data_IF_713044567040
#
_entry.id   IF_713044567040
#
_cell.length_a   1.000
_cell.length_b   1.000
_cell.length_c   1.000
_cell.angle_alpha   90.00
_cell.angle_beta   90.00
_cell.angle_gamma   90.00
#
_symmetry.space_group_name_H-M   'P 1'
#
loop_
_entity.id
_entity.type
_entity.pdbx_description
1 polymer ?
#
# COMPACT_ATOMS: atom_id res chain seq x y z
N UNK A 1 3.28 -12.36 -10.66
CA UNK A 1 3.19 -10.59 -10.73
C UNK A 1 3.62 -9.85 -9.75
N UNK A 2 3.25 -8.72 -10.43
CA UNK A 2 3.52 -7.83 -9.21
C UNK A 2 2.38 -6.51 -9.40
N UNK A 3 2.38 -5.54 -8.34
CA UNK A 3 1.50 -4.70 -8.10
C UNK A 3 2.41 -3.59 -7.40
N UNK A 4 2.36 -2.55 -7.88
CA UNK A 4 2.99 -1.27 -7.64
C UNK A 4 1.59 -0.52 -6.71
N UNK A 5 1.97 -0.38 -5.46
CA UNK A 5 0.37 0.37 -4.69
C UNK A 5 1.13 1.80 -4.59
N UNK A 6 0.39 2.64 -4.26
CA UNK A 6 0.67 4.47 -4.15
C UNK A 6 -0.30 4.92 -3.38
N UNK A 7 0.40 5.56 -2.40
CA UNK A 7 -0.48 5.97 -1.01
C UNK A 7 0.02 7.50 -1.16
N UNK A 8 -1.15 8.48 -1.28
CA UNK A 8 -1.11 9.93 -0.76
C UNK A 8 -1.42 10.06 0.30
N UNK A 9 -0.06 10.10 1.53
CA UNK A 9 -0.26 9.87 3.13
C UNK A 9 0.77 10.63 3.67
N UNK A 10 1.01 11.49 4.71
CA UNK A 10 2.07 12.05 5.46
C UNK A 10 2.96 10.88 6.39
N UNK A 11 3.75 10.80 5.54
CA UNK A 11 4.99 9.93 6.18
C UNK A 11 5.15 9.71 7.89
N UNK A 12 4.98 11.36 8.34
CA UNK A 12 4.63 10.88 10.04
C UNK A 12 3.23 10.43 10.35
N UNK A 13 2.41 10.82 9.67
CA UNK A 13 1.15 10.37 9.63
C UNK A 13 1.61 8.53 10.13
N UNK A 14 2.02 8.10 9.14
CA UNK A 14 2.19 6.37 8.94
C UNK A 14 3.15 6.08 10.33
N UNK A 15 4.34 6.94 10.47
CA UNK A 15 5.20 6.64 11.86
C UNK A 15 4.84 6.87 12.58
N UNK A 16 3.62 7.52 12.88
CA UNK A 16 2.78 7.81 14.24
C UNK A 16 1.78 6.95 14.45
N UNK A 17 1.48 5.93 13.14
CA UNK A 17 0.94 5.06 14.03
C UNK A 17 1.41 3.96 15.14
N UNK A 18 2.98 3.86 15.22
CA UNK A 18 3.41 2.99 16.18
C UNK A 18 3.54 3.99 17.40
N UNK A 19 3.32 3.19 18.56
CA UNK A 19 2.98 4.08 19.15
C UNK A 19 2.13 5.27 19.88
N UNK A 20 1.23 4.89 19.06
CA UNK A 20 0.19 6.13 18.89
C UNK A 20 -0.52 6.43 19.97
N UNK A 21 -0.84 8.08 20.21
CA UNK A 21 -1.62 8.41 20.91
C UNK A 21 -2.84 7.87 21.32
N UNK A 22 -3.64 7.53 23.02
CA UNK A 22 -4.60 6.69 23.08
C UNK A 22 -5.73 7.34 22.44
N UNK A 23 -6.07 8.35 21.85
CA UNK A 23 -7.26 8.64 20.86
C UNK A 23 -6.80 8.13 19.63
N UNK A 24 -6.26 8.47 19.22
CA UNK A 24 -5.37 7.69 17.86
C UNK A 24 -5.48 6.01 17.84
N UNK A 25 -4.93 5.41 18.59
CA UNK A 25 -5.27 4.01 18.76
C UNK A 25 -6.23 3.65 18.72
N UNK A 26 -7.48 3.88 19.75
CA UNK A 26 -8.47 3.87 19.53
C UNK A 26 -9.64 3.74 17.93
N UNK A 27 -9.07 5.02 17.35
CA UNK A 27 -9.58 5.34 15.76
C UNK A 27 -8.81 4.02 15.28
N UNK A 28 -7.18 3.46 15.18
CA UNK A 28 -7.13 2.59 14.93
C UNK A 28 -7.41 1.32 14.95
N UNK A 29 -7.60 0.88 16.11
CA UNK A 29 -8.87 -0.46 16.77
C UNK A 29 -10.30 -0.21 15.74
N UNK A 30 -10.33 0.72 15.91
CA UNK A 30 -11.85 0.94 14.71
C UNK A 30 -12.19 0.39 13.86
N UNK A 31 -11.31 1.00 13.37
CA UNK A 31 -11.07 0.46 11.43
C UNK A 31 -10.11 -0.56 11.36
N UNK A 32 -9.94 -1.45 12.07
CA UNK A 32 -8.79 -2.90 12.29
C UNK A 32 -10.10 -3.87 12.58
N UNK A 33 -11.33 -3.46 13.50
CA UNK A 33 -12.25 -4.56 13.23
C UNK A 33 -13.07 -4.63 11.87
N UNK A 34 -13.18 -3.65 11.13
CA UNK A 34 -13.84 -3.33 10.22
C UNK A 34 -13.02 -4.68 8.76
N UNK A 35 -11.49 -4.03 8.88
CA UNK A 35 -10.65 -4.90 7.83
C UNK A 35 -10.15 -6.28 8.51
N UNK A 36 -10.30 -6.62 9.69
CA UNK A 36 -10.10 -7.77 9.93
C UNK A 36 -11.35 -9.02 10.17
N UNK A 37 -12.74 -8.21 9.36
CA UNK A 37 -14.07 -8.96 9.49
C UNK A 37 -13.57 -10.15 8.51
N UNK A 38 -14.42 -11.41 9.24
CA UNK A 38 -14.15 -12.71 7.76
C UNK A 38 -14.64 -12.03 6.45
N UNK A 39 -13.91 -12.12 5.50
CA UNK A 39 -14.81 -12.03 4.25
C UNK A 39 -16.00 -12.74 3.93
N UNK A 40 -17.45 -12.53 4.07
CA UNK A 40 -18.65 -12.84 3.67
C UNK A 40 -18.17 -14.04 2.91
N UNK A 41 -17.92 -15.32 3.28
CA UNK A 41 -17.76 -16.32 2.62
C UNK A 41 -19.23 -16.69 2.41
N UNK A 42 -19.54 -16.96 1.09
CA UNK A 42 -21.12 -17.63 0.29
C UNK A 42 -20.87 -18.45 0.24
N UNK A 43 -21.58 -19.65 1.17
CA UNK A 43 -21.63 -20.91 1.11
C UNK A 43 -21.35 -21.81 0.00
N UNK A 44 -20.03 -22.19 -0.30
CA UNK A 44 -19.90 -23.13 -1.74
C UNK A 44 -19.83 -24.35 -0.85
N UNK A 45 -20.72 -25.01 -0.68
CA UNK A 45 -21.40 -26.77 -0.36
C UNK A 45 -20.51 -27.38 -1.47
N UNK A 46 -19.32 -27.65 -1.25
CA UNK A 46 -18.87 -28.73 -2.75
C UNK A 46 -19.59 -30.24 -1.94
N UNK A 47 -19.15 -31.05 -3.31
CA UNK A 47 -19.37 -32.23 -3.92
C UNK A 47 -19.19 -33.27 -2.71
N UNK A 48 -17.83 -32.71 -1.95
CA UNK A 48 -17.64 -33.65 -0.75
C UNK A 48 -18.68 -33.42 0.80
N UNK A 49 -19.51 -32.48 0.72
CA UNK A 49 -20.70 -32.62 1.92
C UNK A 49 -21.70 -33.21 1.94
N UNK A 50 -21.30 -34.00 0.71
CA UNK A 50 -23.07 -35.15 0.43
C UNK A 50 -22.21 -36.55 0.97
N UNK A 51 -21.17 -36.59 1.62
CA UNK A 51 -20.52 -37.84 1.49
C UNK A 51 -20.08 -38.54 3.31
N UNK A 52 -21.04 -37.58 3.98
CA UNK A 52 -21.76 -38.35 5.50
C UNK A 52 -20.96 -37.82 6.36
N UNK A 53 -21.29 -37.89 7.95
CA UNK A 53 -21.12 -37.13 8.85
C UNK A 53 -19.24 -37.27 9.34
N UNK A 54 -18.84 -37.98 8.99
CA UNK A 54 -17.68 -37.90 9.33
C UNK A 54 -16.68 -37.08 8.32
N UNK A 55 -17.03 -36.46 7.54
CA UNK A 55 -16.04 -35.67 6.12
C UNK A 55 -16.28 -33.91 6.85
N UNK A 56 -17.83 -34.09 7.66
CA UNK A 56 -18.50 -32.74 7.72
C UNK A 56 -16.97 -31.90 8.91
N UNK A 57 -16.59 -31.05 8.24
CA UNK A 57 -15.67 -30.20 8.95
C UNK A 57 -16.74 -29.30 9.46
N UNK A 58 -16.32 -29.07 11.16
CA UNK A 58 -17.30 -28.60 11.96
C UNK A 58 -17.42 -27.15 11.35
N UNK A 59 -18.66 -26.17 11.44
CA UNK A 59 -18.66 -25.27 10.22
C UNK A 59 -18.28 -24.52 11.28
N UNK A 60 -17.48 -23.27 10.79
CA UNK A 60 -17.18 -22.30 11.43
C UNK A 60 -15.89 -22.11 12.10
N UNK A 61 -15.28 -23.26 12.27
CA UNK A 61 -13.44 -22.51 12.55
C UNK A 61 -12.64 -22.41 11.26
N UNK A 62 -12.35 -21.13 10.83
CA UNK A 62 -11.74 -20.65 9.87
C UNK A 62 -9.82 -21.62 10.01
N UNK A 63 -9.89 -21.30 9.06
CA UNK A 63 -8.42 -21.64 8.66
C UNK A 63 -7.82 -20.50 8.40
N UNK A 64 -7.22 -20.01 9.68
CA UNK A 64 -6.46 -19.07 9.57
C UNK A 64 -5.21 -18.63 8.88
N UNK A 65 -4.99 -18.58 7.51
CA UNK A 65 -3.82 -18.42 7.05
C UNK A 65 -2.56 -17.29 8.02
N UNK A 66 -1.51 -18.47 8.14
CA UNK A 66 -0.88 -17.47 9.25
C UNK A 66 -0.01 -16.86 8.61
N UNK A 67 -0.50 -15.69 7.23
CA UNK A 67 -0.14 -14.16 7.07
C UNK A 67 -1.31 -13.59 7.19
N UNK A 68 -2.68 -13.81 7.70
CA UNK A 68 -3.59 -13.30 8.29
C UNK A 68 -3.68 -12.56 9.14
N UNK A 69 -3.59 -11.16 9.27
CA UNK A 69 -3.63 -10.17 10.19
C UNK A 69 -4.40 -10.71 11.29
N UNK A 70 -4.30 -10.41 12.69
CA UNK A 70 -4.89 -10.56 14.14
C UNK A 70 -5.13 -9.06 14.79
N UNK A 71 -6.20 -9.54 15.89
CA UNK A 71 -5.54 -8.14 16.65
C UNK A 71 -4.35 -8.04 17.51
N UNK A 72 -3.87 -9.45 17.82
CA UNK A 72 -2.72 -9.19 18.33
C UNK A 72 -1.62 -8.49 17.44
N UNK A 73 -1.50 -8.75 15.90
CA UNK A 73 -0.65 -7.67 15.36
C UNK A 73 -0.73 -6.31 15.39
N UNK A 74 -2.30 -5.68 15.36
CA UNK A 74 -2.40 -4.61 15.87
C UNK A 74 -1.67 -3.83 16.97
N UNK A 75 -2.15 -4.47 18.05
CA UNK A 75 -1.69 -3.94 19.48
C UNK A 75 0.28 -4.26 19.45
N UNK A 76 0.78 -4.81 18.83
CA UNK A 76 2.31 -4.62 18.64
C UNK A 76 2.70 -3.45 18.19
N UNK A 77 1.97 -3.30 16.83
CA UNK A 77 2.21 -2.14 16.40
C UNK A 77 1.62 -0.74 16.93
N UNK A 78 0.63 -0.98 17.63
CA UNK A 78 0.01 0.57 18.38
C UNK A 78 1.59 0.59 19.59
N UNK A 79 2.14 0.02 19.97
CA UNK A 79 2.72 -0.64 20.97
C UNK A 79 4.23 0.15 21.10
N UNK A 80 4.48 0.43 19.57
CA UNK A 80 5.72 0.16 18.86
C UNK A 80 6.68 -0.88 19.13
N UNK A 81 6.11 -2.37 19.47
CA UNK A 81 6.94 -3.42 19.91
C UNK A 81 7.54 -4.08 19.04
N UNK A 82 8.42 -4.95 19.51
CA UNK A 82 9.06 -5.77 18.31
C UNK A 82 8.11 -6.56 17.46
N UNK A 83 8.07 -6.54 16.55
CA UNK A 83 7.00 -7.90 15.54
C UNK A 83 8.12 -9.06 14.86
N UNK A 84 7.37 -9.85 15.64
CA UNK A 84 8.31 -12.01 15.10
C UNK A 84 8.37 -11.99 14.06
N UNK A 85 9.28 -12.65 13.49
CA UNK A 85 9.59 -12.67 12.22
C UNK A 85 8.30 -13.44 10.96
N UNK A 86 7.86 -14.20 12.18
CA UNK A 86 6.60 -15.26 11.64
C UNK A 86 5.22 -14.19 11.22
N UNK A 87 5.22 -13.01 12.07
CA UNK A 87 3.96 -12.25 12.38
C UNK A 87 4.10 -10.81 11.35
N UNK A 88 5.74 -10.52 10.30
CA UNK A 88 5.69 -9.75 9.80
C UNK A 88 4.76 -9.46 8.47
N UNK A 89 4.55 -10.74 8.00
CA UNK A 89 4.04 -10.48 6.82
C UNK A 89 2.12 -9.65 7.10
N UNK A 90 1.95 -10.37 7.95
CA UNK A 90 0.41 -10.42 8.60
C UNK A 90 0.48 -8.65 9.53
N UNK A 91 1.39 -8.46 9.94
CA UNK A 91 1.65 -7.30 10.79
C UNK A 91 1.47 -6.03 9.20
N UNK A 92 2.43 -5.66 8.37
CA UNK A 92 2.56 -5.05 7.16
C UNK A 92 1.31 -5.17 6.05
N UNK A 93 0.50 -6.24 6.20
CA UNK A 93 -1.04 -6.55 5.37
C UNK A 93 -1.98 -5.47 6.00
N UNK A 94 -1.65 -5.38 7.57
CA UNK A 94 -2.63 -4.53 8.68
C UNK A 94 -1.90 -3.02 8.31
N UNK A 95 -0.93 -3.29 8.08
CA UNK A 95 -0.35 -1.51 8.31
C UNK A 95 -0.70 -1.14 6.55
N UNK A 96 -1.12 -1.64 6.27
CA UNK A 96 -0.84 -0.98 4.39
C UNK A 96 -2.60 -0.72 4.18
N UNK A 97 -3.28 -1.70 5.18
CA UNK A 97 -4.67 -1.24 5.40
C UNK A 97 -5.04 -0.35 6.44
N UNK A 98 -4.59 0.13 6.87
CA UNK A 98 -4.69 1.02 7.91
C UNK A 98 -4.37 2.33 6.90
N UNK A 99 -2.99 2.62 6.48
CA UNK A 99 -2.61 3.21 5.40
C UNK A 99 -3.61 3.95 4.31
N UNK A 100 -3.99 2.67 3.73
CA UNK A 100 -5.24 2.55 2.91
C UNK A 100 -6.54 3.77 3.27
N UNK A 101 -7.02 2.87 4.39
CA UNK A 101 -8.07 3.77 5.05
C UNK A 101 -7.67 5.31 5.14
N UNK A 102 -6.72 5.80 5.75
CA UNK A 102 -6.37 6.86 6.27
C UNK A 102 -5.83 7.58 5.05
N UNK A 103 -5.21 6.79 3.85
CA UNK A 103 -4.65 7.93 2.87
C UNK A 103 -5.75 9.14 2.16
N UNK A 104 -5.09 10.23 1.75
CA UNK A 104 -5.85 11.26 0.78
C UNK A 104 -6.35 10.35 -0.34
N UNK A 105 -5.82 9.43 -1.07
CA UNK A 105 -5.91 9.04 -2.33
C UNK A 105 -4.32 7.49 -2.56
N UNK A 106 -5.51 7.03 -3.19
CA UNK A 106 -4.72 5.27 -3.31
C UNK A 106 -4.76 5.10 -5.26
N UNK A 107 -3.58 4.78 -5.36
CA UNK A 107 -3.72 4.27 -6.77
C UNK A 107 -3.15 2.72 -6.67
N UNK A 108 -3.37 1.62 -7.44
CA UNK A 108 -2.70 0.81 -7.84
C UNK A 108 -2.30 0.26 -9.30
N UNK A 109 -1.16 -0.60 -10.00
CA UNK A 109 -0.51 -0.66 -10.81
C UNK A 109 -0.30 -2.40 -11.17
N UNK A 110 -1.11 -3.13 -11.67
CA UNK A 110 -0.65 -4.44 -11.96
C UNK A 110 0.35 -4.83 -13.10
N UNK A 111 1.60 -4.46 -12.40
CA UNK A 111 2.49 -5.09 -13.42
C UNK A 111 3.31 -6.64 -13.59
N UNK A 112 3.72 -6.88 -14.39
CA UNK A 112 4.81 -7.95 -14.65
C UNK A 112 6.08 -7.71 -13.99
N UNK A 113 6.81 -8.65 -13.33
CA UNK A 113 8.13 -8.29 -12.66
C UNK A 113 9.00 -7.17 -13.16
N UNK A 114 9.13 -7.22 -14.75
CA UNK A 114 10.27 -7.02 -15.26
C UNK A 114 9.60 -5.24 -16.36
N UNK A 115 8.33 -5.52 -15.94
CA UNK A 115 7.62 -4.23 -16.78
C UNK A 115 8.15 -3.18 -15.26
N UNK A 116 8.38 -3.08 -14.49
CA UNK A 116 8.24 -1.66 -13.37
C UNK A 116 10.04 -0.94 -13.96
N UNK A 117 10.90 -1.66 -14.28
CA UNK A 117 12.14 -1.40 -15.23
C UNK A 117 11.59 -0.75 -16.42
N UNK A 118 11.18 -1.74 -17.17
CA UNK A 118 10.81 -0.98 -18.39
C UNK A 118 9.48 0.13 -18.11
N UNK A 119 9.09 0.66 -17.21
CA UNK A 119 8.39 1.52 -17.29
C UNK A 119 9.34 2.62 -16.82
N UNK A 120 10.20 2.48 -16.27
CA UNK A 120 11.03 3.45 -15.92
C UNK A 120 12.23 4.11 -16.85
N UNK A 121 12.41 2.77 -17.79
CA UNK A 121 13.00 3.20 -18.89
C UNK A 121 12.39 3.57 -19.70
N UNK A 122 11.09 3.77 -20.05
CA UNK A 122 9.79 4.39 -21.10
C UNK A 122 10.01 5.75 -20.44
N UNK A 123 9.77 6.03 -18.91
CA UNK A 123 10.55 7.87 -18.76
C UNK A 123 11.51 8.20 -19.12
N UNK A 124 12.57 7.46 -18.95
CA UNK A 124 13.55 7.95 -18.84
C UNK A 124 14.05 8.60 -19.81
N UNK A 125 13.59 7.43 -21.44
CA UNK A 125 13.42 7.69 -22.82
C UNK A 125 13.28 9.17 -23.08
N UNK A 126 11.53 9.45 -22.31
CA UNK A 126 11.16 10.37 -22.61
C UNK A 126 11.64 11.59 -21.77
N UNK A 127 13.10 11.24 -20.99
CA UNK A 127 13.36 12.63 -20.32
C UNK A 127 13.25 13.08 -18.55
N UNK A 128 12.69 11.85 -18.70
CA UNK A 128 12.59 11.84 -17.09
C UNK A 128 13.65 11.31 -15.92
N UNK A 129 13.68 12.41 -15.42
CA UNK A 129 15.11 12.22 -14.49
C UNK A 129 15.22 11.35 -13.44
N UNK A 130 16.03 9.91 -13.07
CA UNK A 130 16.11 9.23 -12.61
C UNK A 130 15.28 9.20 -10.91
N UNK A 131 15.25 10.40 -10.43
CA UNK A 131 14.97 10.49 -9.21
C UNK A 131 13.77 10.90 -8.95
N UNK A 132 13.37 10.98 -10.37
CA UNK A 132 11.56 10.52 -10.22
C UNK A 132 10.92 9.77 -10.91
N UNK A 133 12.30 8.09 -10.80
CA UNK A 133 11.14 7.11 -10.90
C UNK A 133 11.04 6.07 -10.42
N UNK A 134 9.63 5.08 -10.66
CA UNK A 134 9.41 4.56 -9.65
C UNK A 134 10.39 3.40 -8.42
N UNK A 135 11.49 3.31 -9.06
CA UNK A 135 12.60 2.10 -8.72
C UNK A 135 13.05 3.40 -7.87
N UNK A 136 13.25 4.53 -8.20
CA UNK A 136 14.31 5.46 -6.91
C UNK A 136 13.21 5.61 -5.69
N UNK A 137 11.97 5.97 -5.71
CA UNK A 137 10.79 5.48 -4.72
C UNK A 137 11.14 4.46 -4.34
N UNK A 138 10.93 3.66 -4.79
CA UNK A 138 10.89 2.05 -3.70
C UNK A 138 11.88 1.75 -3.53
N UNK A 139 12.99 2.56 -3.47
CA UNK A 139 14.60 2.67 -2.73
C UNK A 139 14.85 3.57 -1.66
N UNK A 140 13.99 4.42 -1.23
CA UNK A 140 14.58 5.42 -0.66
C UNK A 140 13.48 4.44 0.86
N UNK A 141 13.73 4.99 2.11
CA UNK A 141 13.80 4.79 3.49
C UNK A 141 12.64 4.88 3.66
N UNK A 142 11.58 4.51 4.69
CA UNK A 142 10.46 5.17 5.65
C UNK A 142 11.11 5.36 7.10
N UNK A 143 11.57 4.57 7.54
CA UNK A 143 12.13 4.84 8.73
C UNK A 143 11.20 4.33 9.18
N UNK A 144 10.01 3.37 9.01
CA UNK A 144 9.26 2.23 10.10
C UNK A 144 9.75 1.55 10.70
N UNK A 145 9.39 1.41 11.72
CA UNK A 145 9.77 0.50 12.98
C UNK A 145 9.60 -1.18 12.87
N UNK A 146 9.10 -1.42 11.49
CA UNK A 146 8.75 -2.52 11.15
C UNK A 146 9.26 -3.33 9.61
N UNK A 147 10.33 -3.80 10.11
CA UNK A 147 10.71 -4.72 9.14
C UNK A 147 9.93 -5.47 7.80
N UNK A 148 10.36 -4.62 6.49
CA UNK A 148 10.04 -5.69 5.43
C UNK A 148 9.70 -7.08 5.01
N UNK A 149 8.90 -7.75 4.73
CA UNK A 149 9.29 -9.19 4.24
C UNK A 149 9.36 -9.08 3.49
N UNK A 150 10.31 -10.55 2.97
CA UNK A 150 10.61 -10.70 1.72
C UNK A 150 10.47 -10.67 0.21
N UNK A 151 10.46 -9.96 -0.37
CA UNK A 151 9.49 -9.61 -1.79
C UNK A 151 8.88 -8.33 -1.56
N UNK A 152 8.50 -7.83 -0.18
CA UNK A 152 7.99 -6.29 -0.54
C UNK A 152 8.89 -5.20 -0.38
N UNK A 153 9.13 -4.65 -1.47
CA UNK A 153 9.62 -3.34 -1.22
C UNK A 153 9.01 -1.61 -0.90
N UNK A 154 9.00 -1.00 0.23
CA UNK A 154 8.57 0.07 0.54
C UNK A 154 9.39 1.35 0.40
N UNK A 155 8.83 2.23 0.20
CA UNK A 155 10.10 3.81 0.26
C UNK A 155 8.62 5.11 0.08
N UNK A 156 9.63 6.00 0.21
CA UNK A 156 8.85 6.95 0.29
C UNK A 156 9.17 8.67 -0.36
N UNK A 157 8.66 9.35 -1.07
CA UNK A 157 8.97 10.69 -1.17
C UNK A 157 8.00 11.60 -0.98
N UNK A 158 8.90 12.71 -0.66
CA UNK A 158 8.01 14.04 -0.09
C UNK A 158 6.77 14.82 -1.02
N UNK A 159 5.60 15.38 -0.39
CA UNK A 159 5.03 15.74 -1.52
C UNK A 159 5.49 16.44 -2.64
N UNK A 160 6.21 17.76 -2.38
CA UNK A 160 6.89 18.19 -3.00
C UNK A 160 7.72 17.43 -4.56
N UNK A 161 8.23 16.23 -4.11
CA UNK A 161 9.12 15.49 -4.60
C UNK A 161 7.49 14.55 -5.90
N UNK A 162 6.91 14.39 -4.99
CA UNK A 162 5.87 13.66 -5.92
C UNK A 162 4.97 14.83 -6.88
N UNK A 163 4.30 15.45 -6.66
CA UNK A 163 4.22 16.97 -7.40
C UNK A 163 5.26 17.22 -8.67
N UNK A 164 6.15 17.49 -7.75
CA UNK A 164 8.06 17.39 -9.27
C UNK A 164 7.62 15.64 -10.45
N UNK A 165 7.04 14.79 -9.61
CA UNK A 165 7.52 13.29 -10.55
C UNK A 165 5.92 13.76 -11.54
N UNK A 166 4.90 14.56 -10.95
CA UNK A 166 3.92 14.53 -11.86
C UNK A 166 4.02 15.50 -13.02
N UNK A 167 4.83 16.49 -13.40
CA UNK A 167 5.22 17.47 -14.16
C UNK A 167 6.29 16.89 -15.08
N UNK A 168 7.04 16.13 -14.49
CA UNK A 168 8.22 15.53 -14.95
C UNK A 168 7.52 14.82 -16.01
N UNK A 169 6.53 13.10 -15.34
CA UNK A 169 5.97 12.45 -16.38
C UNK A 169 5.13 13.15 -17.61
N UNK A 170 4.39 14.12 -17.18
CA UNK A 170 3.61 14.79 -18.16
C UNK A 170 4.33 15.02 -19.31
N UNK A 171 5.66 15.80 -19.10
CA UNK A 171 6.65 16.20 -20.17
C UNK A 171 7.04 15.29 -21.05
N UNK A 172 6.93 13.82 -20.66
CA UNK A 172 7.55 12.55 -21.36
C UNK A 172 6.35 11.08 -21.65
N UNK A 173 5.36 11.84 -21.76
CA UNK A 173 4.26 11.16 -21.74
C UNK A 173 4.26 11.03 -23.29
N UNK A 174 4.27 12.08 -24.13
CA UNK A 174 4.24 11.96 -25.63
C UNK A 174 5.43 11.52 -26.49
N UNK A 175 6.49 10.92 -25.66
CA UNK A 175 7.66 10.41 -26.11
C UNK A 175 7.48 8.91 -25.71
N UNK A 176 6.84 8.31 -24.89
CA UNK A 176 7.09 7.10 -24.68
C UNK A 176 5.76 6.29 -25.97
N UNK A 177 6.71 5.56 -26.46
CA UNK A 177 6.32 4.80 -27.84
C UNK A 177 5.27 3.69 -27.21
N UNK A 178 5.12 3.16 -26.21
CA UNK A 178 4.50 2.26 -26.08
C UNK A 178 3.10 1.87 -25.61
N UNK A 179 1.78 1.87 -25.97
CA UNK A 179 0.38 2.73 -25.80
C UNK A 179 -0.13 2.24 -24.53
N UNK A 180 0.42 0.92 -23.74
CA UNK A 180 -0.28 0.83 -22.80
C UNK A 180 0.61 1.45 -21.55
N UNK A 181 1.94 1.22 -22.07
CA UNK A 181 3.15 2.34 -20.82
C UNK A 181 2.73 3.78 -21.07
N UNK A 182 2.21 4.31 -21.89
CA UNK A 182 1.75 5.61 -21.83
C UNK A 182 0.67 5.95 -21.45
N UNK A 183 -0.61 5.20 -21.73
CA UNK A 183 -1.71 4.87 -20.71
C UNK A 183 -1.89 5.02 -19.49
N UNK A 184 -0.33 4.00 -18.83
CA UNK A 184 0.02 4.22 -17.27
C UNK A 184 0.68 5.42 -16.88
N UNK A 185 1.51 5.70 -17.49
CA UNK A 185 2.29 7.05 -17.21
C UNK A 185 1.06 8.22 -16.79
N UNK A 186 -0.11 8.36 -18.39
CA UNK A 186 -0.97 9.38 -17.79
C UNK A 186 -1.67 9.07 -16.83
N UNK A 187 -2.67 8.01 -16.28
CA UNK A 187 -3.12 7.67 -15.47
C UNK A 187 -2.61 7.89 -14.12
N UNK A 188 -1.20 7.58 -14.28
CA UNK A 188 -0.06 8.07 -12.88
C UNK A 188 0.07 9.21 -12.54
N UNK A 189 0.58 10.49 -13.94
CA UNK A 189 0.39 11.51 -13.77
C UNK A 189 -0.44 12.26 -13.19
N UNK A 190 -2.03 11.67 -13.64
CA UNK A 190 -3.10 12.50 -13.19
C UNK A 190 -3.39 12.12 -11.62
N UNK A 191 -3.40 10.99 -10.87
CA UNK A 191 -3.75 10.99 -9.91
C UNK A 191 -2.66 11.51 -9.10
N UNK A 192 -0.99 11.73 -9.37
CA UNK A 192 0.04 12.36 -8.99
C UNK A 192 -0.58 14.32 -8.28
N UNK A 193 -1.32 14.58 -9.87
CA UNK A 193 -1.60 16.01 -9.83
C UNK A 193 -2.84 16.38 -8.60
N UNK A 194 -2.81 15.57 -8.35
CA UNK A 194 -3.99 14.85 -6.41
C UNK A 194 -3.27 15.77 -5.55
N UNK A 195 -1.89 15.61 -5.50
CA UNK A 195 -1.31 15.89 -4.11
C UNK A 195 -1.52 17.39 -3.91
N UNK A 196 -1.29 18.18 -4.98
CA UNK A 196 -1.36 19.92 -4.72
C UNK A 196 -2.52 20.07 -4.19
N UNK A 197 -3.74 19.10 -4.52
CA UNK A 197 -4.94 19.78 -4.02
C UNK A 197 -5.63 19.10 -2.74
N UNK A 198 -4.61 18.18 -2.09
CA UNK A 198 -4.68 17.75 -0.84
C UNK A 198 -3.79 17.81 -0.02
N UNK A 199 -2.70 18.86 -0.29
CA UNK A 199 -2.02 19.24 0.38
C UNK A 199 -2.41 20.87 0.90
N UNK A 200 -3.43 21.45 -0.47
CA UNK A 200 -3.96 22.83 -0.26
C UNK A 200 -5.36 22.94 0.83
N UNK A 201 -6.04 21.57 1.16
CA UNK A 201 -6.97 21.57 2.04
C UNK A 201 -6.30 20.63 3.61
N UNK A 202 -5.38 20.07 3.22
CA UNK A 202 -4.97 19.46 4.73
C UNK A 202 -5.04 20.52 6.19
N UNK A 203 -4.55 22.00 5.51
CA UNK A 203 -4.98 22.96 6.90
C UNK A 203 -5.92 22.93 7.16
N UNK A 204 -6.90 23.06 6.51
CA UNK A 204 -8.22 23.16 6.68
C UNK A 204 -9.19 21.83 7.93
N UNK A 205 -8.29 20.77 7.30
CA UNK A 205 -8.49 19.40 7.97
C UNK A 205 -7.88 19.29 9.00
N UNK A 206 -6.79 20.04 9.50
CA UNK A 206 -5.98 19.52 10.93
C UNK A 206 -5.42 18.77 10.50
N UNK A 207 -5.10 18.44 9.21
CA UNK A 207 -4.31 16.54 8.98
C UNK A 207 -3.18 17.21 7.97
N UNK A 208 -1.52 16.75 8.44
CA UNK A 208 -0.54 16.74 8.09
C UNK A 208 -1.20 16.68 6.03
N UNK A 209 -0.46 17.19 5.35
CA UNK A 209 -0.10 17.46 3.76
C UNK A 209 0.46 15.72 3.34
N UNK A 210 -0.13 15.43 2.34
CA UNK A 210 0.07 14.47 1.89
C UNK A 210 1.62 13.88 1.40
N UNK A 211 2.06 12.89 1.64
CA UNK A 211 3.76 12.00 0.78
C UNK A 211 3.44 11.20 -0.01
N UNK A 212 4.07 10.69 -0.59
CA UNK A 212 3.75 9.93 -1.42
C UNK A 212 4.55 8.29 -1.00
N UNK A 213 3.78 7.47 -0.66
CA UNK A 213 4.39 6.11 -0.21
C UNK A 213 3.93 4.93 -1.43
N UNK A 214 4.72 4.25 -1.74
CA UNK A 214 4.94 3.34 -2.71
C UNK A 214 5.43 2.17 -2.05
N UNK A 215 4.59 0.88 -2.49
CA UNK A 215 4.74 -0.42 -2.07
C UNK A 215 4.85 -1.00 -3.23
N UNK A 216 5.77 -2.18 -3.43
CA UNK A 216 5.90 -3.01 -4.50
C UNK A 216 5.90 -4.40 -4.09
N UNK A 217 5.02 -5.33 -4.61
CA UNK A 217 5.36 -6.55 -4.04
C UNK A 217 5.22 -7.67 -4.96
N UNK A 218 5.70 -8.76 -4.91
CA UNK A 218 5.33 -9.67 -5.91
C UNK A 218 4.56 -10.79 -5.78
N UNK A 219 3.12 -10.96 -6.71
CA UNK A 219 1.87 -11.60 -5.99
C UNK A 219 2.43 -13.36 -6.70
#
# INVERSE_FOLDING_TARGET
MGELRLYAIGIEEVRSMFGAPPQWAERLRQQAVVALAPPHTADHGGLLSKLGPIFRRPPGTPVLDPDDPVPADLERILAGAFVPAERRAASWRLLELLIKENAWGFTSLSLHGEKLDSLDFALARGGVHAAAGLRHLLSSHTELPLIAPRGLLVGFQSGEEATWMADSYRQAIDEIEDGDDRERVYALANWLDGFSHWADVAPTLQRPAPDLIGFWGVT
#
